data_IF_432483176977
#
_entry.id   IF_432483176977
#
_cell.length_a   1.000
_cell.length_b   1.000
_cell.length_c   1.000
_cell.angle_alpha   90.00
_cell.angle_beta   90.00
_cell.angle_gamma   90.00
#
_symmetry.space_group_name_H-M   'P 1'
#
loop_
_entity.id
_entity.type
_entity.pdbx_description
1 polymer ?
#
# COMPACT_ATOMS: atom_id res chain seq x y z
N UNK A 1 -7.45 -1.30 25.62
CA UNK A 1 -6.02 -0.88 24.86
C UNK A 1 -5.57 -0.12 24.14
N UNK A 2 -4.05 0.96 24.65
CA UNK A 2 -3.65 1.77 23.29
C UNK A 2 -2.84 1.19 22.38
N UNK A 3 -3.50 0.49 21.02
CA UNK A 3 -2.58 0.05 20.32
C UNK A 3 -1.85 1.00 19.48
N UNK A 4 -0.54 0.87 19.71
CA UNK A 4 0.69 1.63 19.11
C UNK A 4 0.14 1.36 17.14
N UNK A 5 0.46 2.50 16.88
CA UNK A 5 -0.57 3.11 15.50
C UNK A 5 1.32 2.56 14.65
N UNK A 6 1.01 1.92 13.54
CA UNK A 6 1.31 1.34 12.53
C UNK A 6 1.33 1.20 11.23
N UNK A 7 2.80 1.54 10.36
CA UNK A 7 2.88 2.02 9.19
C UNK A 7 2.80 0.87 8.36
N UNK A 8 2.52 0.89 7.22
CA UNK A 8 2.83 -0.99 6.50
C UNK A 8 3.52 -1.51 6.44
N UNK A 9 5.03 -0.86 6.78
CA UNK A 9 6.24 -2.05 7.10
C UNK A 9 6.33 -2.95 8.14
N UNK A 10 5.82 -2.11 9.15
CA UNK A 10 5.52 -2.70 10.73
C UNK A 10 4.48 -3.43 11.20
N UNK A 11 3.39 -3.60 10.14
CA UNK A 11 2.26 -3.97 10.39
C UNK A 11 2.27 -5.42 9.32
N UNK A 12 3.47 -5.50 7.83
CA UNK A 12 3.48 -6.54 7.50
C UNK A 12 4.74 -7.76 8.24
N UNK A 13 5.57 -6.77 8.70
CA UNK A 13 6.57 -7.57 9.50
C UNK A 13 5.87 -8.48 10.61
N UNK A 14 4.75 -7.65 11.37
CA UNK A 14 3.62 -8.26 12.26
C UNK A 14 3.36 -9.65 11.83
N UNK A 15 2.67 -9.58 10.61
CA UNK A 15 1.56 -10.64 9.78
C UNK A 15 2.71 -11.43 9.43
N UNK A 16 3.55 -11.37 8.57
CA UNK A 16 4.97 -11.98 8.76
C UNK A 16 5.32 -12.95 9.96
N UNK A 17 5.45 -12.47 10.88
CA UNK A 17 5.70 -13.26 12.28
C UNK A 17 4.63 -13.77 12.41
N UNK A 18 3.44 -13.77 12.37
CA UNK A 18 2.05 -14.36 13.09
C UNK A 18 1.55 -15.21 11.74
N UNK A 19 2.37 -15.52 10.91
CA UNK A 19 1.68 -16.61 9.88
C UNK A 19 2.69 -17.46 9.16
N UNK A 20 4.26 -17.36 9.47
CA UNK A 20 5.36 -18.37 9.06
C UNK A 20 5.64 -19.08 10.45
N UNK A 21 6.56 -20.16 10.53
CA UNK A 21 6.98 -21.20 11.89
C UNK A 21 7.73 -20.28 12.40
N UNK A 22 7.65 -19.94 13.86
CA UNK A 22 8.73 -19.45 14.44
C UNK A 22 9.92 -20.07 14.45
N UNK A 23 10.06 -21.09 14.55
CA UNK A 23 11.82 -22.29 14.26
C UNK A 23 11.91 -21.67 12.93
N UNK A 24 10.95 -21.84 11.41
CA UNK A 24 11.77 -21.64 10.39
C UNK A 24 12.09 -19.64 10.48
N UNK A 25 11.47 -19.44 10.52
CA UNK A 25 11.95 -17.58 11.14
C UNK A 25 13.30 -17.41 11.81
N UNK A 26 13.18 -17.89 13.32
CA UNK A 26 14.44 -18.02 13.75
C UNK A 26 15.97 -18.15 13.07
N UNK A 27 16.00 -18.98 12.12
CA UNK A 27 17.34 -19.17 11.12
C UNK A 27 17.48 -17.86 10.04
N UNK A 28 17.00 -17.03 10.31
CA UNK A 28 16.84 -15.23 9.55
C UNK A 28 16.91 -14.31 10.20
N UNK A 29 17.82 -13.23 10.15
CA UNK A 29 17.80 -12.34 10.43
C UNK A 29 17.00 -11.13 9.27
N UNK A 30 15.86 -10.33 9.69
CA UNK A 30 15.25 -9.81 8.44
C UNK A 30 15.22 -8.10 8.88
N UNK A 31 15.83 -7.60 7.77
CA UNK A 31 15.72 -5.65 8.38
C UNK A 31 14.69 -5.51 7.05
N UNK A 32 13.93 -4.72 7.41
CA UNK A 32 13.18 -3.93 6.64
C UNK A 32 13.88 -2.03 6.10
N UNK A 33 13.94 -2.28 4.97
CA UNK A 33 13.80 -1.25 4.50
C UNK A 33 15.07 -0.18 4.02
N UNK A 34 15.31 0.20 5.25
CA UNK A 34 16.69 0.52 5.86
C UNK A 34 17.82 -0.05 5.91
N UNK A 35 19.25 -0.81 5.12
CA UNK A 35 20.22 -1.19 5.41
C UNK A 35 20.81 -1.25 7.11
N UNK A 36 21.08 -2.49 6.96
CA UNK A 36 21.77 -1.88 8.28
C UNK A 36 20.93 -1.56 9.62
N UNK A 37 19.82 -1.14 9.44
CA UNK A 37 19.37 -0.34 10.49
C UNK A 37 18.87 -1.09 11.74
N UNK A 38 19.14 -3.05 11.30
CA UNK A 38 19.53 -3.50 12.59
C UNK A 38 20.97 -4.30 11.93
N UNK A 39 21.86 -4.83 13.13
CA UNK A 39 23.38 -5.55 12.66
C UNK A 39 22.51 -6.45 11.91
N UNK A 40 23.85 -6.68 10.86
CA UNK A 40 23.82 -8.45 10.03
C UNK A 40 24.31 -9.49 11.46
N UNK A 41 23.70 -10.44 11.69
CA UNK A 41 24.03 -11.69 11.99
C UNK A 41 24.87 -12.72 11.70
N UNK A 42 25.90 -12.76 12.10
CA UNK A 42 27.07 -13.61 11.11
C UNK A 42 26.67 -15.41 11.62
N UNK A 43 25.35 -15.90 12.09
CA UNK A 43 24.94 -17.19 12.70
C UNK A 43 23.67 -17.20 11.79
N UNK A 44 22.98 -16.04 11.22
CA UNK A 44 21.40 -16.33 10.12
C UNK A 44 21.94 -16.32 8.96
N UNK A 45 20.57 -15.95 8.20
CA UNK A 45 20.67 -15.98 6.95
C UNK A 45 20.05 -14.56 6.91
N UNK A 46 20.91 -13.58 5.88
CA UNK A 46 20.69 -12.04 6.36
C UNK A 46 19.90 -11.82 4.96
N UNK A 47 18.49 -10.93 5.60
CA UNK A 47 17.52 -10.30 4.68
C UNK A 47 17.29 -9.48 4.87
N UNK A 48 17.08 -8.64 3.31
CA UNK A 48 16.48 -6.81 3.41
C UNK A 48 15.21 -7.33 2.91
N UNK A 49 14.27 -6.84 3.47
CA UNK A 49 12.84 -6.85 3.27
C UNK A 49 12.64 -5.43 2.61
N UNK A 50 12.93 -4.56 1.56
CA UNK A 50 12.74 -3.58 0.94
C UNK A 50 11.16 -3.33 0.81
N UNK A 51 10.92 -1.98 0.89
CA UNK A 51 9.72 -1.52 1.33
C UNK A 51 9.71 -0.03 0.77
N UNK A 52 10.82 0.37 0.61
CA UNK A 52 11.13 1.58 0.53
C UNK A 52 11.52 2.04 -0.78
N UNK A 53 11.19 3.18 -1.41
CA UNK A 53 11.62 3.61 -2.94
C UNK A 53 13.01 3.99 -3.51
N UNK A 54 13.56 2.91 -4.16
CA UNK A 54 14.98 2.95 -4.62
C UNK A 54 15.60 4.66 -4.34
N UNK A 55 14.95 5.60 -4.77
CA UNK A 55 15.46 6.92 -4.70
C UNK A 55 15.31 7.64 -2.89
N UNK A 56 15.12 7.79 -2.01
CA UNK A 56 14.83 7.50 -0.88
C UNK A 56 16.18 7.71 -0.42
N UNK A 57 16.72 9.17 0.45
CA UNK A 57 18.40 9.80 0.67
C UNK A 57 18.61 8.77 1.57
N UNK A 58 17.74 8.27 2.40
CA UNK A 58 18.26 7.70 4.07
C UNK A 58 18.62 5.82 2.68
N UNK A 59 18.59 5.73 1.90
CA UNK A 59 19.04 4.33 1.07
C UNK A 59 19.62 4.41 0.55
N UNK A 60 19.53 5.04 -0.52
CA UNK A 60 20.16 5.15 -1.55
C UNK A 60 21.71 5.00 -2.12
N UNK A 61 22.61 5.75 -0.82
CA UNK A 61 23.87 5.75 -1.05
C UNK A 61 24.47 4.26 -0.84
N UNK A 62 23.80 3.86 0.63
CA UNK A 62 24.34 2.14 0.38
C UNK A 62 24.01 1.36 -0.80
N UNK A 63 23.31 1.33 -1.82
CA UNK A 63 22.68 0.86 -2.46
C UNK A 63 23.94 1.27 -3.59
N UNK A 64 24.74 2.65 -3.52
CA UNK A 64 25.27 2.86 -4.57
C UNK A 64 26.75 2.55 -4.15
N UNK A 65 27.18 1.87 -3.38
CA UNK A 65 27.94 0.70 -3.26
C UNK A 65 28.24 -0.31 -3.45
N UNK A 66 28.97 -0.59 -4.01
CA UNK A 66 28.19 -2.31 -4.88
C UNK A 66 29.31 -3.04 -3.51
N UNK A 67 30.28 -3.08 -3.12
CA UNK A 67 30.69 -3.86 -2.21
C UNK A 67 29.73 -3.77 -1.12
N UNK A 68 28.57 -3.51 -0.67
CA UNK A 68 27.80 -3.42 -0.01
C UNK A 68 27.05 -4.75 -0.30
N UNK A 69 26.83 -5.04 -1.67
CA UNK A 69 25.26 -5.86 -2.01
C UNK A 69 25.78 -7.15 -1.52
N UNK A 70 26.89 -7.73 -1.33
CA UNK A 70 27.10 -9.08 -0.64
C UNK A 70 27.06 -9.13 1.17
N UNK A 71 26.64 -7.69 1.44
CA UNK A 71 26.16 -7.94 3.13
C UNK A 71 25.18 -8.58 3.61
N UNK A 72 24.03 -8.49 2.41
CA UNK A 72 23.36 -9.44 2.56
C UNK A 72 22.60 -10.69 1.92
N UNK A 73 22.63 -11.58 2.44
CA UNK A 73 22.16 -13.00 1.75
C UNK A 73 21.21 -12.86 0.37
N UNK A 74 19.92 -12.07 0.65
CA UNK A 74 18.62 -11.98 0.01
C UNK A 74 18.61 -10.78 0.29
N UNK A 75 17.77 -9.96 -1.19
CA UNK A 75 16.98 -9.05 -1.08
C UNK A 75 15.17 -9.44 -1.37
N UNK A 76 14.20 -9.14 -0.74
CA UNK A 76 12.96 -9.29 -0.95
C UNK A 76 12.48 -7.79 -1.07
N UNK A 77 11.68 -7.81 -2.65
CA UNK A 77 10.84 -6.75 -2.96
C UNK A 77 9.40 -7.19 -2.67
N UNK A 78 8.60 -6.02 -2.37
CA UNK A 78 7.20 -5.87 -2.45
C UNK A 78 6.68 -5.63 -4.02
N UNK A 79 7.19 -5.85 -4.89
CA UNK A 79 6.64 -5.56 -6.53
C UNK A 79 7.76 -5.59 -7.41
N UNK A 80 7.46 -6.64 -8.67
CA UNK A 80 8.51 -6.12 -9.65
C UNK A 80 8.52 -4.97 -9.82
N UNK A 81 7.64 -3.74 -10.08
CA UNK A 81 8.17 -2.01 -9.91
C UNK A 81 9.75 -2.08 -9.03
N UNK A 82 9.25 -2.18 -8.24
CA UNK A 82 10.21 -1.91 -7.22
C UNK A 82 11.62 -2.57 -7.56
N UNK A 83 11.48 -3.90 -7.33
CA UNK A 83 12.57 -4.62 -7.81
C UNK A 83 13.54 -4.04 -9.32
N UNK A 84 12.95 -3.99 -10.51
CA UNK A 84 13.02 -3.71 -11.11
C UNK A 84 14.06 -1.82 -11.17
N UNK A 85 13.25 -1.34 -10.28
CA UNK A 85 13.91 0.16 -10.03
C UNK A 85 15.83 0.06 -9.26
N UNK A 86 15.36 -1.27 -8.23
CA UNK A 86 16.62 -1.11 -7.65
C UNK A 86 17.65 -1.53 -8.71
N UNK A 87 17.57 -2.84 -9.17
CA UNK A 87 18.20 -3.34 -10.78
C UNK A 87 18.50 -2.57 -11.69
N UNK A 88 18.05 -1.61 -12.07
CA UNK A 88 18.29 -0.39 -13.28
C UNK A 88 19.42 0.13 -12.20
N UNK A 89 18.51 0.97 -10.65
CA UNK A 89 19.59 2.02 -10.61
C UNK A 89 21.14 1.84 -9.92
N UNK A 90 20.87 0.31 -9.23
CA UNK A 90 22.09 -0.02 -8.41
C UNK A 90 22.75 -1.05 -9.00
N UNK A 91 22.25 -1.77 -9.99
CA UNK A 91 22.92 -2.94 -10.54
C UNK A 91 23.13 -3.96 -9.31
N UNK A 92 21.86 -3.98 -8.96
CA UNK A 92 21.79 -5.49 -7.71
C UNK A 92 21.71 -6.36 -8.59
N UNK A 93 22.54 -7.32 -7.90
CA UNK A 93 22.58 -8.79 -8.35
C UNK A 93 21.61 -9.52 -8.17
N UNK A 94 20.89 -9.67 -9.45
CA UNK A 94 19.61 -10.63 -9.94
C UNK A 94 19.69 -12.01 -9.11
N UNK A 95 20.71 -12.68 -9.46
CA UNK A 95 20.44 -13.79 -8.61
C UNK A 95 20.38 -13.50 -6.84
N UNK A 96 20.80 -12.70 -6.32
CA UNK A 96 19.88 -12.67 -4.47
C UNK A 96 18.50 -11.63 -4.77
N UNK A 97 17.36 -11.63 -5.29
CA UNK A 97 16.52 -10.96 -5.33
C UNK A 97 14.94 -11.79 -5.33
N UNK A 98 14.53 -11.37 -4.85
CA UNK A 98 13.17 -12.04 -5.06
C UNK A 98 11.68 -11.43 -4.62
N UNK A 99 10.91 -11.55 -5.68
CA UNK A 99 9.33 -10.71 -5.09
C UNK A 99 8.53 -11.83 -4.61
N UNK A 100 8.00 -10.87 -3.77
CA UNK A 100 6.99 -11.64 -2.80
C UNK A 100 6.51 -10.37 -1.89
N UNK A 101 5.09 -10.67 -2.74
CA UNK A 101 4.06 -9.45 -2.56
C UNK A 101 3.48 -8.94 -1.36
N UNK A 102 2.63 -7.69 -1.06
CA UNK A 102 2.21 -7.61 0.40
C UNK A 102 1.04 -8.71 0.80
N UNK A 103 0.77 -9.15 1.58
CA UNK A 103 -0.38 -9.45 2.16
C UNK A 103 -1.01 -8.75 3.10
N UNK A 104 -2.67 -9.11 2.97
CA UNK A 104 -4.10 -8.57 3.38
C UNK A 104 -4.50 -9.65 4.52
N UNK A 105 -5.74 -9.17 5.01
CA UNK A 105 -5.81 -9.92 5.56
C UNK A 105 -7.59 -10.11 5.07
N UNK A 106 -8.34 -10.64 5.38
CA UNK A 106 -9.23 -11.18 4.14
C UNK A 106 -10.39 -9.77 4.74
N UNK A 107 -11.10 -9.41 3.68
CA UNK A 107 -11.76 -8.11 4.13
C UNK A 107 -13.26 -8.52 3.36
N UNK A 108 -14.38 -8.14 4.16
CA UNK A 108 -15.91 -8.68 3.91
C UNK A 108 -16.06 -7.85 2.97
N UNK A 109 -17.08 -7.95 1.50
CA UNK A 109 -17.20 -7.20 1.02
C UNK A 109 -18.21 -6.28 0.89
N UNK A 110 -18.12 -5.15 0.43
CA UNK A 110 -19.42 -4.14 0.20
C UNK A 110 -20.71 -4.93 -0.13
N UNK A 111 -21.99 -4.38 -0.08
CA UNK A 111 -22.87 -5.08 -0.76
C UNK A 111 -22.92 -4.02 -2.19
N UNK A 112 -24.03 -4.92 -2.88
CA UNK A 112 -24.48 -4.33 -4.03
C UNK A 112 -24.28 -2.61 -4.32
N UNK A 113 -24.35 -1.75 -4.96
CA UNK A 113 -24.64 -0.16 -4.61
C UNK A 113 -26.05 -0.51 -5.28
N UNK A 114 -27.24 -0.42 -4.85
CA UNK A 114 -28.75 0.39 -5.49
C UNK A 114 -28.67 1.68 -5.99
N UNK A 115 -29.51 1.59 -7.11
CA UNK A 115 -29.18 3.11 -7.77
C UNK A 115 -29.72 4.23 -6.85
N UNK A 116 -29.38 5.40 -7.13
CA UNK A 116 -30.11 6.59 -5.57
C UNK A 116 -29.62 6.81 -4.30
N UNK A 117 -28.60 5.84 -3.97
CA UNK A 117 -28.51 5.71 -2.46
C UNK A 117 -26.99 6.59 -2.30
N UNK A 118 -26.68 6.72 -0.90
CA UNK A 118 -25.23 7.21 -1.16
C UNK A 118 -24.47 6.93 -1.64
N UNK A 119 -23.23 7.20 -2.05
CA UNK A 119 -22.36 7.23 -2.96
C UNK A 119 -20.60 7.50 -1.65
N UNK A 120 -20.36 6.86 -1.05
CA UNK A 120 -19.57 7.33 0.40
C UNK A 120 -17.88 6.53 -0.39
N UNK A 121 -17.01 7.45 -0.60
CA UNK A 121 -15.59 7.37 -0.81
C UNK A 121 -14.86 6.86 0.42
N UNK A 122 -14.01 6.58 0.54
CA UNK A 122 -12.88 6.49 1.40
C UNK A 122 -12.01 6.44 0.80
N UNK A 123 -10.66 7.61 1.99
CA UNK A 123 -9.30 7.60 1.58
C UNK A 123 -8.78 7.47 2.98
N UNK A 124 -7.42 6.26 2.99
CA UNK A 124 -6.91 6.57 4.20
C UNK A 124 -5.10 6.44 3.92
N UNK A 125 -5.03 7.06 3.05
CA UNK A 125 -3.18 7.00 2.70
C UNK A 125 -2.82 8.92 3.58
N UNK A 126 -1.73 8.68 3.49
CA UNK A 126 -1.07 9.98 4.11
C UNK A 126 -1.23 10.90 3.20
N UNK A 127 -1.20 12.27 4.36
CA UNK A 127 -1.62 13.61 3.59
C UNK A 127 -0.67 13.90 2.50
N UNK A 128 0.67 13.72 2.50
CA UNK A 128 1.44 14.08 1.67
C UNK A 128 1.56 13.38 0.66
N UNK A 129 0.79 12.19 -0.30
CA UNK A 129 0.57 11.68 -1.01
C UNK A 129 -0.43 11.69 -1.72
N UNK A 130 -1.21 12.78 -1.87
CA UNK A 130 -2.01 13.19 -2.52
C UNK A 130 -3.15 13.85 -2.24
N UNK A 131 -4.03 14.19 -0.79
CA UNK A 131 -4.53 14.31 -0.38
C UNK A 131 -4.89 15.98 -0.61
N UNK A 132 -4.31 16.46 -1.03
CA UNK A 132 -4.48 17.73 -1.31
C UNK A 132 -5.06 17.78 -2.78
N UNK A 133 -4.51 17.04 -3.95
CA UNK A 133 -5.22 16.59 -5.27
C UNK A 133 -6.65 16.27 -4.90
N UNK A 134 -7.19 15.34 -3.95
CA UNK A 134 -8.64 14.55 -3.87
C UNK A 134 -9.16 15.75 -3.14
N UNK A 135 -8.97 16.58 -2.10
CA UNK A 135 -9.93 17.97 -1.91
C UNK A 135 -10.11 18.93 -3.03
N UNK A 136 -9.10 19.18 -3.62
CA UNK A 136 -9.41 19.88 -5.25
C UNK A 136 -10.48 18.99 -5.57
N UNK A 137 -10.31 18.04 -6.23
CA UNK A 137 -11.13 16.97 -6.36
C UNK A 137 -12.92 17.46 -6.17
N UNK A 138 -12.50 16.73 -4.80
CA UNK A 138 -14.37 16.72 -4.11
C UNK A 138 -14.54 18.56 -4.47
N UNK A 139 -13.99 19.62 -4.29
CA UNK A 139 -14.80 20.79 -4.67
C UNK A 139 -15.29 20.67 -6.07
N UNK A 140 -14.95 20.26 -7.15
CA UNK A 140 -15.47 20.35 -8.16
C UNK A 140 -16.42 18.97 -8.54
N UNK A 141 -16.45 18.09 -7.42
CA UNK A 141 -17.49 17.20 -7.69
C UNK A 141 -18.68 17.49 -7.32
N UNK A 142 -20.11 17.28 -8.30
CA UNK A 142 -21.16 18.29 -8.32
C UNK A 142 -22.30 16.81 -8.03
N UNK A 143 -22.41 15.43 -7.79
CA UNK A 143 -23.49 14.40 -7.71
C UNK A 143 -23.54 14.35 -5.91
N UNK A 144 -25.25 14.92 -5.89
CA UNK A 144 -25.11 15.50 -4.12
C UNK A 144 -25.02 14.22 -3.44
N UNK A 145 -24.87 12.92 -4.28
CA UNK A 145 -25.06 11.39 -3.52
C UNK A 145 -23.46 11.01 -3.33
N UNK A 146 -22.18 11.76 -3.29
CA UNK A 146 -21.50 11.35 -2.79
C UNK A 146 -20.36 12.27 -2.25
N UNK A 147 -20.29 11.87 -1.08
CA UNK A 147 -19.42 11.86 -0.18
C UNK A 147 -17.86 11.24 0.49
N UNK A 148 -17.03 12.12 0.86
CA UNK A 148 -15.76 11.60 1.04
C UNK A 148 -15.73 11.37 2.40
N UNK A 149 -14.97 10.34 2.95
CA UNK A 149 -14.60 10.23 4.44
C UNK A 149 -13.05 10.17 4.31
N UNK A 150 -12.15 10.73 5.20
CA UNK A 150 -10.83 10.93 5.08
C UNK A 150 -10.44 10.51 6.82
N UNK A 151 -9.90 9.72 6.26
CA UNK A 151 -8.68 9.31 7.38
C UNK A 151 -7.39 9.20 7.62
N UNK A 152 -6.71 10.21 6.72
CA UNK A 152 -5.37 10.30 6.69
C UNK A 152 -4.99 11.28 7.72
N UNK A 153 -3.63 10.80 8.28
CA UNK A 153 -3.24 11.63 9.50
C UNK A 153 -1.77 11.46 9.15
N UNK A 154 -1.23 12.04 10.20
CA UNK A 154 0.24 11.80 10.57
C UNK A 154 0.66 10.72 11.54
N UNK A 155 -0.83 10.60 12.70
CA UNK A 155 -0.54 9.79 13.83
C UNK A 155 0.28 8.24 13.07
N UNK A 156 -0.28 8.01 12.15
CA UNK A 156 0.11 6.49 12.02
C UNK A 156 1.25 6.51 11.79
N UNK A 157 2.52 6.91 12.24
CA UNK A 157 3.98 6.59 12.19
C UNK A 157 4.16 7.32 14.08
N UNK A 158 3.27 7.42 14.77
CA UNK A 158 3.46 7.55 16.10
C UNK A 158 3.64 9.03 16.53
N UNK A 159 3.22 9.11 17.87
CA UNK A 159 3.32 10.25 18.35
C UNK A 159 4.26 11.32 18.27
N UNK A 160 5.94 10.93 18.32
CA UNK A 160 6.94 11.60 17.52
C UNK A 160 7.05 12.60 16.34
N UNK A 161 6.66 11.57 14.92
CA UNK A 161 6.32 11.90 14.08
C UNK A 161 5.25 12.96 13.52
N UNK A 162 4.24 12.60 14.83
CA UNK A 162 3.15 13.59 14.25
C UNK A 162 3.57 14.99 15.19
N UNK A 163 3.70 14.73 16.13
CA UNK A 163 4.46 16.53 16.80
C UNK A 163 5.05 16.97 15.60
N UNK A 164 6.22 16.89 15.10
CA UNK A 164 7.25 16.88 14.38
C UNK A 164 6.41 17.78 13.01
N UNK A 165 5.25 17.23 12.38
CA UNK A 165 4.88 17.03 10.74
C UNK A 165 3.75 17.37 10.87
N UNK A 166 2.31 17.19 12.02
CA UNK A 166 0.87 17.45 11.70
C UNK A 166 0.49 18.92 11.64
N UNK A 167 1.67 19.85 11.90
CA UNK A 167 1.48 21.53 11.20
C UNK A 167 1.47 21.35 9.93
N UNK A 168 2.67 20.75 9.09
CA UNK A 168 2.67 20.97 7.78
C UNK A 168 1.10 20.63 6.80
N UNK A 169 0.45 19.29 7.46
CA UNK A 169 -0.92 19.26 6.85
C UNK A 169 -1.92 19.50 7.52
N UNK A 170 -2.28 20.60 8.23
CA UNK A 170 -2.94 21.51 9.16
C UNK A 170 -4.02 21.92 8.63
N UNK A 171 -3.73 22.70 7.66
CA UNK A 171 -4.27 23.34 6.49
C UNK A 171 -5.52 22.32 5.84
N UNK A 172 -4.91 21.38 5.50
CA UNK A 172 -5.33 20.33 4.66
C UNK A 172 -6.48 19.74 5.13
N UNK A 173 -6.28 19.42 6.30
CA UNK A 173 -7.42 18.79 7.28
C UNK A 173 -8.38 19.92 7.40
N UNK A 174 -7.93 21.17 7.88
CA UNK A 174 -9.05 22.56 7.54
C UNK A 174 -9.92 22.67 6.71
N UNK A 175 -9.21 22.25 5.37
CA UNK A 175 -9.62 22.36 4.00
C UNK A 175 -11.05 21.33 3.98
N UNK A 176 -10.16 19.67 4.42
CA UNK A 176 -11.37 18.45 4.58
C UNK A 176 -12.87 19.12 5.03
N UNK A 177 -13.04 19.92 6.91
CA UNK A 177 -13.36 20.20 7.53
C UNK A 177 -14.43 21.22 6.94
N UNK A 178 -14.59 22.02 5.94
CA UNK A 178 -15.06 22.69 5.72
C UNK A 178 -15.82 22.32 4.29
N UNK A 179 -15.56 21.60 4.01
CA UNK A 179 -16.03 21.50 2.33
C UNK A 179 -17.36 20.31 2.77
N UNK A 180 -18.43 20.60 2.17
CA UNK A 180 -19.83 20.27 2.65
C UNK A 180 -19.81 18.88 2.18
N UNK A 181 -19.21 17.89 1.02
CA UNK A 181 -19.42 16.58 0.58
C UNK A 181 -18.12 15.69 1.25
N UNK A 182 -17.19 16.99 2.30
CA UNK A 182 -16.45 15.43 2.76
C UNK A 182 -16.29 15.74 4.63
N UNK A 183 -16.35 14.33 5.33
CA UNK A 183 -16.05 14.04 6.59
C UNK A 183 -14.62 13.90 7.39
N UNK A 184 -13.69 14.57 7.55
CA UNK A 184 -12.35 14.54 8.08
C UNK A 184 -12.65 13.52 9.44
N UNK A 185 -12.45 12.25 9.35
CA UNK A 185 -12.75 11.79 10.33
C UNK A 185 -10.82 11.72 11.36
N UNK A 186 -9.56 11.37 10.59
CA UNK A 186 -8.45 11.81 11.01
C UNK A 186 -8.33 10.05 11.28
N UNK A 187 -7.25 9.85 12.19
CA UNK A 187 -6.50 8.92 12.36
C UNK A 187 -7.78 7.93 13.27
N UNK A 188 -7.10 6.03 12.68
CA UNK A 188 -8.21 4.84 12.98
C UNK A 188 -7.50 4.27 13.04
N UNK A 189 -7.57 3.12 13.92
CA UNK A 189 -6.51 1.85 13.46
C UNK A 189 -6.38 1.29 12.12
N UNK A 190 -5.70 0.31 12.40
CA UNK A 190 -5.89 -0.40 10.84
C UNK A 190 -7.05 -1.50 10.93
N UNK A 191 -7.62 -1.74 12.32
CA UNK A 191 -8.38 -2.84 12.40
C UNK A 191 -9.50 -2.26 12.34
N UNK A 192 -10.02 -0.98 12.92
CA UNK A 192 -11.28 -0.11 12.40
C UNK A 192 -10.94 -0.21 11.24
N UNK A 193 -10.08 0.35 10.06
CA UNK A 193 -10.67 0.64 9.14
C UNK A 193 -10.62 -0.67 8.27
N UNK A 194 -10.27 -1.66 8.64
CA UNK A 194 -10.72 -3.18 8.07
C UNK A 194 -12.04 -2.85 8.10
N UNK A 195 -12.31 -3.71 9.18
CA UNK A 195 -14.18 -3.97 9.68
C UNK A 195 -15.13 -2.26 8.84
N UNK A 196 -14.57 -1.21 8.52
CA UNK A 196 -15.14 -0.41 7.89
C UNK A 196 -15.22 0.09 6.45
N UNK A 197 -14.64 -0.76 5.54
CA UNK A 197 -14.60 -0.59 4.56
C UNK A 197 -15.79 -0.99 3.59
N UNK A 198 -15.88 -1.92 4.18
CA UNK A 198 -17.90 -2.77 3.51
C UNK A 198 -18.73 -1.37 3.59
N UNK A 199 -18.38 -0.30 4.44
CA UNK A 199 -19.86 0.91 4.47
C UNK A 199 -19.16 1.96 3.30
N UNK A 200 -18.40 1.48 2.61
CA UNK A 200 -18.23 2.11 1.25
C UNK A 200 -18.58 1.42 -0.18
N UNK A 201 -18.39 2.21 -1.08
CA UNK A 201 -18.67 1.96 -2.52
C UNK A 201 -17.51 2.47 -3.12
N UNK A 202 -17.01 3.16 -2.96
CA UNK A 202 -15.80 3.85 -3.63
C UNK A 202 -14.25 3.89 -2.80
N UNK A 203 -13.02 3.99 -3.75
CA UNK A 203 -11.67 4.53 -3.17
C UNK A 203 -11.36 5.20 -3.80
N UNK A 204 -10.88 6.28 -3.31
CA UNK A 204 -10.13 7.40 -4.31
C UNK A 204 -8.80 7.87 -3.70
N UNK A 205 -8.21 7.31 -4.36
CA UNK A 205 -6.39 7.87 -4.26
C UNK A 205 -5.28 8.40 -5.60
N UNK A 206 -5.73 10.00 -5.57
CA UNK A 206 -5.03 10.42 -6.45
C UNK A 206 -3.32 10.64 -6.31
N UNK A 207 -2.76 9.71 -6.19
CA UNK A 207 -1.57 9.72 -5.78
C UNK A 207 -0.55 10.47 -6.31
N UNK A 208 0.51 11.16 -6.05
CA UNK A 208 1.31 12.21 -6.45
C UNK A 208 2.46 11.46 -5.89
N UNK A 209 2.43 10.15 -5.20
CA UNK A 209 3.71 9.14 -4.39
C UNK A 209 4.12 8.23 -5.33
N UNK A 210 5.16 7.19 -5.54
CA UNK A 210 5.77 6.50 -6.54
C UNK A 210 5.62 5.44 -4.98
N UNK A 211 4.33 4.66 -5.49
CA UNK A 211 4.37 3.41 -4.24
C UNK A 211 4.78 2.06 -4.65
N UNK A 212 5.62 1.79 -3.81
CA UNK A 212 6.09 0.43 -4.10
C UNK A 212 5.32 -0.95 -4.01
N UNK A 213 4.18 -0.52 -3.39
CA UNK A 213 3.12 -1.32 -3.47
C UNK A 213 1.71 -0.70 -3.02
N UNK A 214 1.02 -0.64 -2.65
CA UNK A 214 -0.27 -0.05 -2.13
C UNK A 214 -1.50 -1.14 -1.10
N UNK A 215 -1.21 -1.21 0.50
CA UNK A 215 -2.00 -2.16 1.09
C UNK A 215 -3.22 -1.42 0.99
N UNK A 216 -3.81 -0.35 0.95
CA UNK A 216 -5.05 0.63 1.06
C UNK A 216 -6.17 0.21 -0.11
N UNK A 217 -5.08 0.39 -1.30
CA UNK A 217 -5.41 0.11 -2.43
C UNK A 217 -5.60 -1.64 -2.73
N UNK A 218 -5.19 -2.52 -2.01
CA UNK A 218 -5.01 -4.04 -2.10
C UNK A 218 -6.78 -4.01 -0.70
N UNK A 219 -6.52 -3.16 -0.01
CA UNK A 219 -7.32 -3.59 0.90
C UNK A 219 -9.19 -3.23 0.54
N UNK A 220 -9.41 -2.11 -0.28
CA UNK A 220 -10.30 -1.36 -0.91
C UNK A 220 -10.67 -2.12 -1.74
N UNK A 221 -9.63 -3.35 -2.66
CA UNK A 221 -10.32 -3.89 -3.78
C UNK A 221 -10.91 -4.95 -3.21
N UNK A 222 -9.98 -5.74 -2.27
CA UNK A 222 -11.14 -6.55 -1.43
C UNK A 222 -11.99 -6.49 -1.00
N UNK A 223 -12.75 -5.19 -0.76
CA UNK A 223 -13.60 -5.18 -0.01
C UNK A 223 -14.61 -4.44 -1.11
N UNK A 224 -14.24 -4.96 -2.21
CA UNK A 224 -15.13 -4.93 -3.47
C UNK A 224 -15.64 -3.76 -3.92
N UNK A 225 -14.73 -2.42 -3.67
CA UNK A 225 -14.73 -0.64 -4.00
C UNK A 225 -14.40 -0.19 -5.01
N UNK A 226 -15.29 0.05 -5.72
CA UNK A 226 -14.66 0.78 -7.23
C UNK A 226 -13.26 1.93 -6.91
N UNK A 227 -12.36 1.29 -7.38
CA UNK A 227 -11.25 2.02 -6.79
C UNK A 227 -10.82 2.87 -7.90
N UNK A 228 -10.48 4.44 -7.54
CA UNK A 228 -9.85 5.53 -8.77
C UNK A 228 -8.85 5.72 -7.85
N UNK A 229 -7.20 5.59 -9.11
CA UNK A 229 -6.14 5.84 -8.51
C UNK A 229 -5.69 6.43 -10.10
N UNK A 230 -4.41 7.11 -9.07
CA UNK A 230 -3.22 7.57 -10.94
C UNK A 230 -2.43 6.18 -11.15
N UNK A 231 -1.44 6.49 -11.70
CA UNK A 231 -0.77 5.45 -12.31
C UNK A 231 0.29 5.10 -11.81
N UNK A 232 1.02 5.87 -10.64
CA UNK A 232 2.40 5.98 -10.46
C UNK A 232 3.11 4.92 -9.93
N UNK A 233 4.03 4.53 -9.65
CA UNK A 233 4.65 3.38 -8.97
C UNK A 233 4.55 2.24 -9.39
N UNK A 234 3.98 1.30 -8.53
CA UNK A 234 3.77 0.07 -8.81
C UNK A 234 1.75 -0.11 -8.23
N UNK A 235 1.38 1.32 -8.51
CA UNK A 235 0.06 0.84 -8.53
C UNK A 235 -0.96 0.28 -10.19
N UNK A 236 -0.23 0.28 -10.94
CA UNK A 236 -0.90 -0.38 -11.65
C UNK A 236 -0.38 -1.97 -11.29
N UNK A 237 0.65 -2.50 -11.19
CA UNK A 237 1.22 -3.54 -10.82
C UNK A 237 0.26 -4.00 -9.76
N UNK A 238 0.05 -3.27 -8.76
CA UNK A 238 -0.90 -3.82 -7.70
C UNK A 238 -2.67 -4.03 -7.66
N UNK A 239 -2.76 -2.86 -8.70
CA UNK A 239 -4.35 -3.04 -8.82
C UNK A 239 -4.34 -3.76 -10.28
N UNK A 240 -3.58 -4.49 -11.26
CA UNK A 240 -4.18 -4.71 -12.51
C UNK A 240 -5.02 -4.14 -13.01
N UNK A 241 -5.85 -4.68 -14.09
CA UNK A 241 -7.07 -4.08 -14.49
C UNK A 241 -8.16 -3.54 -13.70
N UNK A 242 -8.38 -3.79 -12.33
CA UNK A 242 -9.28 -3.15 -11.64
C UNK A 242 -9.75 -2.41 -11.77
N UNK A 243 -8.52 -0.98 -10.98
CA UNK A 243 -9.08 0.20 -10.61
C UNK A 243 -9.28 0.93 -12.09
N UNK A 244 -9.90 1.94 -11.88
CA UNK A 244 -9.88 3.13 -13.11
C UNK A 244 -8.60 3.88 -13.02
N UNK A 245 -7.76 4.03 -13.56
CA UNK A 245 -6.72 4.68 -13.46
C UNK A 245 -7.06 6.42 -14.28
N UNK A 246 -5.75 7.57 -13.29
CA UNK A 246 -6.36 8.56 -14.56
C UNK A 246 -4.57 8.72 -14.12
N UNK A 247 -4.32 9.45 -15.62
CA UNK A 247 -2.52 9.42 -15.76
C UNK A 247 -2.61 11.07 -15.02
N UNK A 248 -1.23 10.34 -14.37
CA UNK A 248 -0.67 11.22 -13.16
C UNK A 248 0.00 12.70 -14.17
N UNK A 249 0.17 13.54 -13.50
CA UNK A 249 0.31 14.83 -13.70
C UNK A 249 0.80 15.92 -12.73
N UNK A 250 2.08 16.70 -13.33
CA UNK A 250 2.79 17.39 -12.41
C UNK A 250 1.85 18.76 -11.81
N UNK A 251 0.78 19.01 -12.92
CA UNK A 251 0.02 20.14 -13.22
C UNK A 251 -1.25 19.40 -11.97
N UNK A 252 -1.40 19.90 -10.60
CA UNK A 252 -2.31 19.76 -9.77
C UNK A 252 -3.65 19.88 -10.18
N UNK A 253 -3.79 21.00 -10.20
CA UNK A 253 -5.17 21.21 -10.64
C UNK A 253 -5.42 20.36 -11.88
N UNK A 254 -5.18 20.40 -13.07
CA UNK A 254 -5.61 19.41 -13.75
C UNK A 254 -5.88 18.28 -13.59
N UNK A 255 -4.78 17.39 -12.71
CA UNK A 255 -5.22 16.03 -11.93
C UNK A 255 -6.27 16.25 -11.29
N UNK A 256 -6.37 16.97 -10.47
CA UNK A 256 -7.77 17.22 -9.03
C UNK A 256 -9.04 17.40 -10.31
N UNK A 257 -8.71 18.18 -11.52
CA UNK A 257 -10.01 18.51 -12.51
C UNK A 257 -10.13 16.49 -13.27
N UNK A 258 -9.43 15.60 -13.68
CA UNK A 258 -9.28 15.05 -14.11
C UNK A 258 -9.71 13.77 -13.14
N UNK A 259 -9.58 13.61 -11.72
CA UNK A 259 -9.78 12.79 -10.39
C UNK A 259 -11.08 13.50 -10.51
N UNK A 260 -11.58 14.37 -10.61
CA UNK A 260 -13.29 14.93 -10.24
C UNK A 260 -14.17 14.28 -11.19
N UNK A 261 -13.81 14.31 -12.67
CA UNK A 261 -14.33 13.83 -13.80
C UNK A 261 -14.25 12.37 -13.40
N UNK A 262 -13.27 11.61 -13.30
CA UNK A 262 -13.25 10.33 -12.90
C UNK A 262 -14.20 9.78 -11.68
N UNK A 263 -14.30 10.13 -10.78
CA UNK A 263 -15.58 9.80 -9.78
C UNK A 263 -16.67 10.38 -9.82
N UNK A 264 -17.04 11.30 -10.43
CA UNK A 264 -18.65 11.35 -11.57
C UNK A 264 -19.18 10.16 -12.09
N UNK A 265 -17.73 10.33 -13.41
CA UNK A 265 -18.51 8.67 -14.13
C UNK A 265 -18.43 7.51 -13.50
N UNK A 266 -17.80 7.05 -12.56
CA UNK A 266 -17.82 5.99 -12.08
C UNK A 266 -18.85 5.92 -11.21
N UNK A 267 -19.45 7.07 -10.47
CA UNK A 267 -20.58 6.75 -9.77
C UNK A 267 -21.93 6.84 -10.87
N UNK A 268 -21.98 7.72 -12.36
CA UNK A 268 -22.70 7.06 -12.56
C UNK A 268 -23.48 5.66 -13.41
N UNK A 269 -22.21 4.78 -13.37
CA UNK A 269 -22.03 3.66 -13.97
C UNK A 269 -21.94 2.46 -12.49
N UNK A 270 -22.05 3.04 -11.42
CA UNK A 270 -21.67 2.12 -10.24
C UNK A 270 -23.01 1.29 -10.18
N UNK A 271 -24.38 1.63 -10.41
CA UNK A 271 -25.62 0.43 -10.66
C UNK A 271 -25.61 -0.77 -11.56
N UNK A 272 -24.79 -0.36 -12.29
CA UNK A 272 -24.36 -1.11 -13.80
C UNK A 272 -24.22 -2.40 -13.58
N UNK A 273 -24.40 -3.48 -14.16
CA UNK A 273 -24.50 -4.86 -13.65
C UNK A 273 -23.52 -5.35 -13.87
N UNK A 274 -22.35 -4.83 -15.17
CA UNK A 274 -21.66 -5.39 -15.51
C UNK A 274 -20.25 -4.67 -14.60
N UNK A 275 -20.13 -3.66 -14.11
CA UNK A 275 -19.37 -2.42 -13.18
C UNK A 275 -19.60 -4.38 -12.02
N UNK A 276 -20.77 -3.95 -11.21
CA UNK A 276 -20.90 -4.86 -10.04
C UNK A 276 -20.58 -6.32 -10.15
N UNK A 277 -20.32 -6.93 -11.21
CA UNK A 277 -20.36 -8.20 -11.13
C UNK A 277 -18.71 -8.18 -11.31
N UNK A 278 -18.16 -6.95 -12.15
CA UNK A 278 -16.26 -7.01 -11.84
C UNK A 278 -15.92 -6.64 -10.62
N UNK A 279 -16.68 -5.91 -9.53
CA UNK A 279 -16.33 -5.68 -8.50
C UNK A 279 -16.14 -6.55 -7.39
N UNK A 280 -17.58 -7.77 -8.20
CA UNK A 280 -17.61 -9.02 -6.92
C UNK A 280 -16.39 -9.69 -7.28
N UNK A 281 -15.54 -9.85 -8.59
CA UNK A 281 -14.55 -10.69 -9.42
C UNK A 281 -13.20 -9.61 -8.22
N UNK A 282 -13.02 -8.74 -8.49
CA UNK A 282 -11.80 -8.38 -8.17
C UNK A 282 -12.14 -8.26 -6.50
N UNK A 283 -13.29 -8.64 -5.71
CA UNK A 283 -12.85 -8.48 -4.43
C UNK A 283 -12.70 -9.93 -4.08
N UNK A 284 -12.85 -11.43 -5.27
CA UNK A 284 -13.08 -12.56 -4.96
C UNK A 284 -11.39 -12.36 -5.27
N UNK A 285 -10.97 -12.31 -6.28
CA UNK A 285 -9.77 -12.58 -6.46
C UNK A 285 -8.15 -11.99 -5.88
N UNK A 286 -8.79 -11.03 -5.16
CA UNK A 286 -8.15 -9.54 -4.62
C UNK A 286 -8.30 -10.83 -2.97
N UNK A 287 -8.67 -11.16 -1.90
CA UNK A 287 -9.11 -12.09 -0.51
C UNK A 287 -8.32 -13.14 -0.99
N UNK A 288 -8.54 -13.96 -2.56
CA UNK A 288 -7.97 -15.26 -2.69
C UNK A 288 -6.28 -15.40 -2.86
N UNK A 289 -5.62 -14.13 -3.45
CA UNK A 289 -4.38 -14.29 -4.04
C UNK A 289 -3.10 -13.29 -3.38
N UNK A 290 -4.18 -12.72 -2.44
CA UNK A 290 -3.11 -11.69 -1.73
C UNK A 290 -3.36 -11.74 -0.15
N UNK A 291 -4.14 -12.96 0.10
CA UNK A 291 -4.40 -13.07 1.88
C UNK A 291 -3.33 -13.48 2.71
N UNK A 292 -2.74 -13.14 3.52
CA UNK A 292 -1.89 -13.55 4.41
C UNK A 292 -1.81 -15.43 4.30
N UNK A 293 -2.49 -16.22 4.25
CA UNK A 293 -2.12 -17.43 4.37
C UNK A 293 -1.39 -17.75 2.89
N UNK A 294 -1.92 -17.16 1.86
CA UNK A 294 -1.33 -17.11 0.64
C UNK A 294 -0.02 -16.98 0.48
N UNK A 295 0.83 -15.31 1.12
CA UNK A 295 2.27 -14.90 1.04
C UNK A 295 2.58 -15.68 1.89
N UNK A 296 2.20 -16.26 3.40
CA UNK A 296 2.70 -16.85 4.08
C UNK A 296 3.53 -18.47 3.33
N UNK A 297 2.87 -18.60 2.22
CA UNK A 297 3.29 -20.11 1.76
C UNK A 297 4.50 -19.79 0.84
N UNK A 298 4.36 -18.15 0.09
CA UNK A 298 5.15 -17.74 -0.95
C UNK A 298 6.35 -17.94 0.34
N UNK A 299 6.53 -17.05 1.39
CA UNK A 299 7.58 -16.96 2.30
C UNK A 299 8.14 -18.26 2.65
N UNK A 300 7.33 -19.22 3.47
CA UNK A 300 7.61 -20.57 3.21
C UNK A 300 8.71 -21.15 3.11
N UNK A 301 8.12 -21.08 1.56
CA UNK A 301 8.81 -21.77 0.73
C UNK A 301 10.56 -21.25 0.25
N UNK A 302 10.39 -19.86 0.21
CA UNK A 302 11.47 -18.74 -0.27
C UNK A 302 12.54 -19.33 0.72
N UNK A 303 12.17 -19.22 2.21
CA UNK A 303 13.24 -19.87 3.33
C UNK A 303 13.85 -20.75 3.17
N UNK A 304 12.80 -21.88 3.10
CA UNK A 304 13.26 -23.22 2.86
C UNK A 304 14.32 -23.20 2.14
N UNK A 305 14.31 -22.83 0.72
CA UNK A 305 15.26 -22.68 -0.18
C UNK A 305 16.39 -22.02 -0.29
N UNK A 306 15.89 -20.96 0.48
CA UNK A 306 17.31 -19.94 1.33
C UNK A 306 18.01 -21.21 1.93
N UNK A 307 17.92 -21.61 3.14
CA UNK A 307 18.39 -22.49 3.68
C UNK A 307 18.99 -23.85 2.93
N UNK A 308 18.46 -24.36 1.95
CA UNK A 308 19.25 -25.72 0.94
C UNK A 308 19.96 -24.95 0.48
N UNK A 309 19.90 -23.50 0.15
CA UNK A 309 20.89 -23.30 -1.22
C UNK A 309 22.40 -22.34 0.07
N UNK A 310 22.45 -22.13 1.14
CA UNK A 310 23.42 -21.91 2.04
C UNK A 310 24.31 -23.31 2.26
N UNK A 311 23.26 -24.70 2.63
CA UNK A 311 24.09 -25.82 3.09
C UNK A 311 24.81 -26.06 1.13
N UNK A 312 24.22 -25.89 0.62
CA UNK A 312 24.80 -25.80 -0.56
C UNK A 312 26.18 -25.62 -0.79
N UNK A 313 26.16 -24.64 -0.61
CA UNK A 313 27.36 -23.90 -0.17
C UNK A 313 28.11 -24.24 0.21
N UNK A 314 28.10 -24.39 1.25
CA UNK A 314 29.19 -25.04 2.26
C UNK A 314 29.95 -26.72 1.48
N UNK A 315 29.46 -27.17 1.09
CA UNK A 315 29.16 -28.45 0.61
C UNK A 315 30.80 -28.25 -0.91
N UNK A 316 30.82 -27.13 -1.32
CA UNK A 316 32.07 -27.02 -2.18
C UNK A 316 32.85 -26.35 -1.86
#
# INVERSE_FOLDING_TARGET
MNQTPKGGTELQLEFLKNHVDKTLLDKFSICTSIPEKIPLDKDKINILWQKNSYDQPNLAPWFTDHGNHNKYDWYVFNSHWTFEKFRIAFDLPTSKCVVIKNGIEKIEPTTPYIKGQPIKIIHQNTPWRGLNVLLGAMQLVKNPLISLDVYSSTEVYGKDFHDANHKYYETLYEQAEVLPNVNYIGYKTNEYIREHIKDYKMYAYPSIWEETSCISLLECMAGGLYCITTNLGALFETGAEFPIYVPYLTDRKQLAKNFANAIEAAALTLDNEVIQDHLKFQSKYTNQYYNWDKQAMAWTNFLKGAINAKQXTYMV
#
